data_IF_736256767276
#
_entry.id   IF_736256767276
#
_cell.length_a   1.000
_cell.length_b   1.000
_cell.length_c   1.000
_cell.angle_alpha   90.00
_cell.angle_beta   90.00
_cell.angle_gamma   90.00
#
_symmetry.space_group_name_H-M   'P 1'
#
loop_
_entity.id
_entity.type
_entity.pdbx_description
1 polymer ?
#
# COMPACT_ATOMS: atom_id res chain seq x y z
N UNK A 1 -0.37 9.66 13.32
CA UNK A 1 -0.67 9.91 12.25
C UNK A 1 -0.28 8.98 11.31
N UNK A 2 0.07 8.16 11.60
CA UNK A 2 -0.07 6.74 10.79
C UNK A 2 -1.18 5.64 10.54
N UNK A 3 -1.51 5.75 11.81
CA UNK A 3 -2.95 4.53 12.68
C UNK A 3 -3.96 5.23 11.62
N UNK A 4 -4.06 6.44 11.78
CA UNK A 4 -5.70 7.22 10.79
C UNK A 4 -5.21 6.98 9.61
N UNK A 5 -4.16 7.18 8.73
CA UNK A 5 -3.96 6.72 7.14
C UNK A 5 -4.34 5.34 6.89
N UNK A 6 -3.78 4.24 7.90
CA UNK A 6 -4.21 3.06 7.81
C UNK A 6 -5.87 2.29 7.78
N UNK A 7 -6.40 3.48 8.71
CA UNK A 7 -7.54 3.16 8.74
C UNK A 7 -8.33 3.67 7.38
N UNK A 8 -7.92 4.74 6.82
CA UNK A 8 -8.49 5.44 5.86
C UNK A 8 -8.25 4.34 4.41
N UNK A 9 -7.05 4.25 4.77
CA UNK A 9 -6.95 2.59 3.32
C UNK A 9 -7.74 1.86 3.36
N UNK A 10 -7.48 1.23 4.72
CA UNK A 10 -8.66 0.19 4.92
C UNK A 10 -10.27 0.46 4.62
N UNK A 11 -10.59 2.02 4.84
CA UNK A 11 -12.21 2.38 4.19
C UNK A 11 -12.22 2.30 2.85
N UNK A 12 -11.01 3.13 1.99
CA UNK A 12 -11.15 2.84 1.07
C UNK A 12 -11.36 1.56 -0.09
N UNK A 13 -10.41 0.49 0.75
CA UNK A 13 -10.76 -0.97 0.23
C UNK A 13 -11.76 -1.69 0.65
N UNK A 14 -12.46 -1.32 1.61
CA UNK A 14 -13.95 -1.43 1.72
C UNK A 14 -14.48 -1.41 0.69
N UNK A 15 -14.55 -0.76 -0.91
CA UNK A 15 -14.96 -0.16 -2.01
C UNK A 15 -14.33 -0.98 -3.30
N UNK A 16 -13.81 -1.90 -2.30
CA UNK A 16 -13.41 -3.20 -3.73
C UNK A 16 -14.72 -4.15 -4.07
N UNK A 17 -14.74 -4.13 -5.59
CA UNK A 17 -15.93 -4.80 -5.84
C UNK A 17 -17.32 -4.41 -5.70
N UNK A 18 -17.43 -3.09 -4.64
CA UNK A 18 -18.50 -1.94 -5.18
C UNK A 18 -18.04 -1.01 -6.55
N UNK A 19 -16.97 -0.22 -6.62
CA UNK A 19 -16.51 0.96 -7.52
C UNK A 19 -15.34 -0.17 -8.57
N UNK A 20 -15.20 0.45 -9.88
CA UNK A 20 -14.40 0.12 -10.36
C UNK A 20 -13.16 0.25 -9.98
N UNK A 21 -11.85 -1.54 -10.63
CA UNK A 21 -10.71 -1.52 -9.57
C UNK A 21 -9.87 -0.33 -9.58
N UNK A 22 -10.17 0.83 -10.85
CA UNK A 22 -9.27 1.51 -11.04
C UNK A 22 -9.48 3.14 -10.39
N UNK A 23 -10.58 3.25 -9.71
CA UNK A 23 -10.77 4.29 -8.53
C UNK A 23 -9.83 4.07 -7.28
N UNK A 24 -10.39 2.79 -6.97
CA UNK A 24 -9.53 2.17 -5.38
C UNK A 24 -8.29 2.39 -5.37
N UNK A 25 -7.81 2.01 -6.65
CA UNK A 25 -6.08 2.17 -6.73
C UNK A 25 -5.82 3.82 -6.72
N UNK A 26 -6.21 4.18 -7.44
CA UNK A 26 -6.21 6.02 -7.55
C UNK A 26 -6.13 6.23 -6.20
N UNK A 27 -7.31 6.38 -5.49
CA UNK A 27 -7.29 6.89 -3.91
C UNK A 27 -6.51 6.24 -3.11
N UNK A 28 -6.57 4.91 -2.89
CA UNK A 28 -5.46 3.70 -1.89
C UNK A 28 -4.72 3.82 -2.36
N UNK A 29 -3.93 3.56 -3.26
CA UNK A 29 -3.06 3.17 -3.83
C UNK A 29 -1.97 4.61 -4.34
N UNK A 30 -2.33 5.31 -5.56
CA UNK A 30 -1.68 6.80 -5.47
C UNK A 30 -1.81 7.60 -5.09
N UNK A 31 -2.80 8.40 -4.47
CA UNK A 31 -3.20 9.48 -3.89
C UNK A 31 -2.59 8.98 -2.33
N UNK A 32 -2.99 8.23 -1.20
CA UNK A 32 -2.69 7.43 -0.01
C UNK A 32 -1.80 6.79 0.23
N UNK A 33 -1.09 5.91 -0.72
CA UNK A 33 -0.47 4.77 -0.06
C UNK A 33 1.40 5.51 -0.45
N UNK A 34 1.21 6.32 -1.93
CA UNK A 34 2.43 6.60 -2.32
C UNK A 34 2.74 8.25 -1.83
N UNK A 35 1.96 8.79 -1.30
CA UNK A 35 1.91 10.36 -0.80
C UNK A 35 2.14 10.34 0.04
N UNK A 36 1.52 9.73 1.23
CA UNK A 36 1.20 9.85 2.74
C UNK A 36 2.41 8.79 3.60
N UNK A 37 1.48 7.29 3.18
CA UNK A 37 2.00 6.55 3.88
C UNK A 37 3.51 6.13 3.14
N UNK A 38 3.74 6.16 2.36
CA UNK A 38 5.14 5.91 2.07
C UNK A 38 6.12 6.79 2.59
N UNK A 39 6.03 8.49 2.24
CA UNK A 39 6.47 8.64 3.16
C UNK A 39 6.58 8.52 4.82
N UNK A 40 5.87 8.27 5.37
CA UNK A 40 5.89 7.77 6.80
C UNK A 40 6.93 6.86 6.94
N UNK A 41 6.61 5.61 6.24
CA UNK A 41 7.34 4.67 5.86
C UNK A 41 8.97 5.35 5.88
N UNK A 42 9.56 5.59 5.08
CA UNK A 42 10.69 6.32 4.38
C UNK A 42 11.27 7.08 5.53
N UNK A 43 10.38 7.89 6.22
CA UNK A 43 10.71 8.46 7.43
C UNK A 43 11.39 8.06 9.07
N UNK A 44 10.54 6.69 9.17
CA UNK A 44 10.59 6.07 9.55
C UNK A 44 12.01 4.91 9.53
N UNK A 45 12.91 5.12 11.08
CA UNK A 45 13.98 4.51 10.73
C UNK A 45 14.33 3.33 10.75
N UNK A 46 15.44 2.62 9.79
CA UNK A 46 15.04 0.96 9.59
C UNK A 46 15.07 0.12 10.85
N UNK A 47 14.31 -1.26 10.97
CA UNK A 47 14.65 -1.48 12.48
C UNK A 47 12.47 -2.44 12.65
N UNK A 48 12.64 -2.91 13.46
CA UNK A 48 11.42 -3.49 13.78
C UNK A 48 10.09 -2.79 13.68
N UNK A 49 10.42 -1.32 13.83
CA UNK A 49 8.91 -1.06 13.63
C UNK A 49 8.58 -0.62 12.78
N UNK A 50 9.68 0.05 11.51
CA UNK A 50 9.23 0.16 10.20
C UNK A 50 8.57 -0.97 9.47
N UNK A 51 9.16 -2.62 10.02
CA UNK A 51 8.91 -4.05 9.37
C UNK A 51 7.49 -4.43 9.90
N UNK A 52 7.36 -3.74 10.95
CA UNK A 52 5.96 -3.80 11.46
C UNK A 52 4.92 -3.25 10.81
N UNK A 53 5.11 -1.57 10.69
CA UNK A 53 4.11 -0.89 9.81
C UNK A 53 4.29 -1.39 8.16
N UNK A 54 5.27 -2.04 7.42
CA UNK A 54 5.10 -2.32 6.48
C UNK A 54 4.36 -4.09 6.17
N UNK A 55 4.42 -4.28 7.35
CA UNK A 55 3.16 -6.12 7.31
C UNK A 55 1.83 -5.32 7.30
N UNK A 56 1.81 -4.44 8.52
CA UNK A 56 0.49 -4.15 8.69
C UNK A 56 -0.44 -3.24 6.79
N UNK A 57 0.19 -2.48 6.34
CA UNK A 57 0.46 -1.83 5.18
C UNK A 57 -0.01 -3.37 4.37
N UNK A 58 0.86 -4.16 4.11
CA UNK A 58 0.75 -5.93 3.08
C UNK A 58 -0.48 -5.99 3.54
N UNK A 59 -0.82 -6.80 5.24
CA UNK A 59 -2.10 -7.08 5.38
C UNK A 59 -3.66 -6.96 4.95
N UNK A 60 -3.59 -5.15 4.76
CA UNK A 60 -4.88 -4.81 4.24
C UNK A 60 -5.03 -5.31 2.59
N UNK A 61 -4.01 -4.96 2.19
CA UNK A 61 -4.31 -5.11 0.63
C UNK A 61 -4.77 -6.00 -0.23
N UNK A 62 -5.76 -6.23 -1.04
CA UNK A 62 -5.99 -7.44 -1.76
C UNK A 62 -5.16 -8.35 -2.36
N UNK A 63 -4.74 -9.74 -2.21
CA UNK A 63 -3.79 -10.57 -2.70
C UNK A 63 -3.11 -10.50 -3.90
N UNK A 64 -4.82 -10.76 -5.10
CA UNK A 64 -4.56 -10.63 -6.29
C UNK A 64 -4.03 -8.87 -6.89
N UNK A 65 -3.68 -8.26 -5.88
CA UNK A 65 -2.76 -6.95 -7.04
C UNK A 65 -1.40 -7.56 -6.45
N UNK A 66 -0.84 -8.70 -6.16
CA UNK A 66 0.62 -8.97 -6.09
C UNK A 66 0.42 -10.45 -7.08
N UNK A 67 -0.43 -10.84 -7.52
CA UNK A 67 -0.46 -12.00 -8.20
C UNK A 67 0.50 -12.24 -9.08
N UNK A 68 1.01 -11.20 -10.07
CA UNK A 68 1.85 -10.82 -11.37
C UNK A 68 2.91 -10.02 -10.69
N UNK A 69 3.13 -10.21 -9.26
CA UNK A 69 4.74 -9.89 -9.16
C UNK A 69 6.03 -10.42 -10.17
N UNK A 70 5.96 -11.57 -9.87
CA UNK A 70 6.60 -12.65 -11.33
C UNK A 70 6.99 -12.56 -11.96
N UNK A 71 5.64 -11.81 -12.77
CA UNK A 71 6.08 -11.61 -14.08
C UNK A 71 6.04 -10.11 -14.68
N UNK A 72 6.26 -9.02 -13.56
CA UNK A 72 7.15 -7.43 -13.45
C UNK A 72 5.45 -7.20 -14.00
N UNK A 73 4.41 -7.39 -13.87
CA UNK A 73 3.02 -6.44 -14.45
C UNK A 73 2.54 -6.30 -13.04
N UNK A 74 3.43 -6.14 -11.95
CA UNK A 74 2.80 -5.58 -10.67
C UNK A 74 1.85 -4.20 -11.30
N UNK A 75 0.97 -3.84 -10.28
CA UNK A 75 0.17 -2.30 -10.55
C UNK A 75 1.12 -1.53 -10.30
N UNK A 76 1.25 -0.49 -11.63
CA UNK A 76 2.23 0.73 -11.40
C UNK A 76 2.46 1.22 -10.22
N UNK A 77 1.23 1.41 -8.69
CA UNK A 77 1.09 1.81 -7.69
C UNK A 77 1.79 1.26 -6.82
N UNK A 78 2.11 0.09 -7.23
CA UNK A 78 2.70 -0.71 -5.95
C UNK A 78 4.30 -0.61 -6.21
N UNK A 79 4.72 -0.24 -7.41
CA UNK A 79 6.15 -0.54 -7.76
C UNK A 79 7.25 0.33 -6.71
N UNK A 80 6.80 1.80 -6.12
CA UNK A 80 7.64 2.14 -5.33
C UNK A 80 7.16 1.48 -3.91
N UNK A 81 6.07 0.67 -3.29
CA UNK A 81 6.24 0.66 -2.05
C UNK A 81 7.34 -1.06 -2.14
N UNK A 82 7.28 -1.51 -3.04
CA UNK A 82 7.79 -3.14 -3.66
C UNK A 82 9.43 -2.91 -3.43
N UNK A 83 9.82 -2.02 -4.46
CA UNK A 83 10.96 -1.25 -4.04
C UNK A 83 10.99 -1.09 -2.35
N UNK A 84 10.44 -0.47 -1.29
CA UNK A 84 11.07 0.35 -0.39
C UNK A 84 11.12 -1.11 0.51
N UNK A 85 10.53 -2.46 0.21
CA UNK A 85 10.45 -3.36 1.14
C UNK A 85 11.70 -4.49 1.07
N UNK A 86 12.91 -3.82 -0.45
CA UNK A 86 13.34 -4.94 -1.00
C UNK A 86 14.86 -4.13 -0.22
N UNK A 87 14.40 -2.92 0.38
CA UNK A 87 15.71 -2.36 1.23
C UNK A 87 16.01 -2.94 2.54
#
# INVERSE_FOLDING_TARGET
YFSSLMQLLSNILLWDGIVPEDTVCDLGLSKLLNRYLLLNLLNTPPGPDNIEKCNKVVSCLPERWFRDLKSGSTLPQLTNFSQHLLQ
#
